data_IF_720029175861
#
_entry.id   IF_720029175861
#
_cell.length_a   1.000
_cell.length_b   1.000
_cell.length_c   1.000
_cell.angle_alpha   90.00
_cell.angle_beta   90.00
_cell.angle_gamma   90.00
#
_symmetry.space_group_name_H-M   'P 1'
#
loop_
_entity.id
_entity.type
_entity.pdbx_description
1 polymer ?
#
# COMPACT_ATOMS: atom_id res chain seq x y z
N UNK A 1 -1.60 -6.26 18.77
CA UNK A 1 -1.35 -5.75 17.97
C UNK A 1 0.52 -5.51 17.68
N UNK A 2 0.46 -5.68 16.30
CA UNK A 2 1.48 -5.94 15.62
C UNK A 2 2.17 -4.51 15.13
N UNK A 3 3.37 -4.74 14.75
CA UNK A 3 4.58 -3.83 14.59
C UNK A 3 5.31 -3.63 13.58
N UNK A 4 5.59 -3.19 12.16
CA UNK A 4 6.06 -3.00 11.11
C UNK A 4 7.34 -1.79 11.29
N UNK A 5 8.46 -2.30 11.19
CA UNK A 5 9.69 -1.34 12.19
C UNK A 5 10.38 -1.10 11.03
N UNK A 6 10.91 -0.29 10.37
CA UNK A 6 11.56 0.06 9.41
C UNK A 6 12.92 0.58 9.88
N UNK A 7 14.40 0.18 9.99
CA UNK A 7 15.34 0.82 10.87
C UNK A 7 16.40 1.01 9.92
N UNK A 8 17.33 2.23 9.70
CA UNK A 8 18.01 2.79 8.74
C UNK A 8 18.17 2.08 7.04
N UNK A 9 17.27 1.65 6.96
CA UNK A 9 16.94 0.94 5.44
C UNK A 9 17.57 2.00 4.28
N UNK A 10 18.49 1.60 3.67
CA UNK A 10 19.42 1.96 2.22
C UNK A 10 18.62 1.10 1.30
N UNK A 11 18.62 1.37 -0.09
CA UNK A 11 17.58 0.91 -1.24
C UNK A 11 18.43 2.21 -2.18
N UNK A 12 18.97 0.99 -3.19
CA UNK A 12 19.84 1.25 -4.38
C UNK A 12 18.59 0.37 -5.43
N UNK A 13 18.90 1.52 -6.75
CA UNK A 13 18.25 0.80 -8.24
C UNK A 13 19.24 1.23 -9.06
N UNK A 14 19.67 0.45 -9.53
CA UNK A 14 21.23 0.14 -10.81
C UNK A 14 22.43 0.87 -10.22
N UNK A 15 22.46 0.71 -8.96
CA UNK A 15 23.74 1.12 -8.43
C UNK A 15 23.70 2.84 -8.12
N UNK A 16 22.45 3.20 -8.32
CA UNK A 16 22.10 4.55 -7.56
C UNK A 16 20.81 4.46 -5.82
N UNK A 17 21.65 5.37 -5.27
CA UNK A 17 20.69 5.06 -3.93
C UNK A 17 19.74 6.11 -4.12
N UNK A 18 19.01 5.56 -3.64
CA UNK A 18 17.13 6.07 -3.54
C UNK A 18 16.77 6.14 -1.98
N UNK A 19 16.58 4.88 -1.16
CA UNK A 19 16.34 5.88 -0.14
C UNK A 19 17.85 5.52 0.54
N UNK A 20 17.79 6.24 1.49
CA UNK A 20 18.79 6.78 2.34
C UNK A 20 19.29 6.67 4.17
N UNK A 21 18.35 5.87 4.44
CA UNK A 21 18.39 5.63 6.07
C UNK A 21 17.46 5.81 6.43
N UNK A 22 16.10 5.18 5.68
CA UNK A 22 14.58 5.04 6.47
C UNK A 22 14.22 4.66 7.75
N UNK A 23 13.70 5.78 8.38
CA UNK A 23 13.44 5.35 9.95
C UNK A 23 12.02 5.63 10.08
N UNK A 24 11.29 4.37 10.09
CA UNK A 24 9.39 4.46 10.22
C UNK A 24 8.90 3.18 10.91
N UNK A 25 8.27 3.93 11.73
CA UNK A 25 6.69 2.79 12.77
C UNK A 25 5.54 2.75 12.20
N UNK A 26 4.98 1.64 11.77
CA UNK A 26 4.09 1.53 11.37
C UNK A 26 3.06 0.30 12.76
N UNK A 27 2.24 0.35 12.92
CA UNK A 27 1.16 -0.31 13.98
C UNK A 27 -0.27 -0.37 13.62
N UNK A 28 -0.27 -1.46 13.72
CA UNK A 28 -2.04 -2.26 13.88
C UNK A 28 -2.86 -1.05 14.42
N UNK A 29 -4.03 -0.66 14.14
CA UNK A 29 -4.74 0.15 14.52
C UNK A 29 -4.50 1.47 13.65
N UNK A 30 -3.59 1.98 13.20
CA UNK A 30 -3.32 3.08 12.87
C UNK A 30 -3.23 3.02 11.30
N UNK A 31 -3.24 4.42 10.51
CA UNK A 31 -2.99 4.54 9.20
C UNK A 31 -2.21 5.60 9.14
N UNK A 32 -1.06 5.40 8.31
CA UNK A 32 0.01 6.30 8.13
C UNK A 32 -0.05 6.90 6.80
N UNK A 33 0.41 7.88 6.73
CA UNK A 33 0.21 8.70 4.91
C UNK A 33 2.31 8.88 5.04
N UNK A 34 2.69 8.24 4.25
CA UNK A 34 3.76 8.81 3.54
C UNK A 34 3.64 10.39 2.19
N UNK A 35 3.79 11.38 2.13
CA UNK A 35 3.74 12.41 1.02
C UNK A 35 4.94 12.89 1.00
N UNK A 36 5.27 13.02 -0.13
CA UNK A 36 6.69 13.46 -0.70
C UNK A 36 6.53 14.25 -2.35
N UNK A 37 7.14 14.70 -2.50
CA UNK A 37 7.78 15.06 -4.37
C UNK A 37 7.57 13.90 -4.97
N UNK A 38 7.08 14.18 -6.28
CA UNK A 38 7.16 13.17 -7.43
C UNK A 38 9.33 12.60 -7.46
N UNK A 39 9.77 11.44 -7.84
CA UNK A 39 10.66 10.49 -7.74
C UNK A 39 11.24 10.47 -6.67
N UNK A 40 10.98 10.83 -5.57
CA UNK A 40 11.59 10.66 -4.06
C UNK A 40 12.05 9.60 -3.64
N UNK A 41 11.32 8.26 -4.34
CA UNK A 41 11.24 7.13 -3.61
C UNK A 41 10.45 6.26 -2.95
N UNK A 42 9.30 6.83 -2.64
CA UNK A 42 8.16 6.71 -2.61
C UNK A 42 7.67 4.99 -2.82
N UNK A 43 7.36 4.46 -3.98
CA UNK A 43 7.20 3.49 -4.74
C UNK A 43 8.86 2.14 -4.09
N UNK A 44 9.37 2.93 -3.97
CA UNK A 44 11.03 2.29 -3.65
C UNK A 44 10.72 1.67 -2.18
N UNK A 45 10.29 2.42 -1.31
CA UNK A 45 9.64 1.65 0.07
C UNK A 45 9.23 0.69 -0.11
N UNK A 46 8.22 1.09 -0.82
CA UNK A 46 6.82 -0.29 -0.64
C UNK A 46 7.45 -1.67 -1.50
N UNK A 47 8.39 -1.14 -2.80
CA UNK A 47 8.73 -2.42 -3.18
C UNK A 47 9.71 -2.86 -2.48
N UNK A 48 10.58 -2.31 -2.07
CA UNK A 48 11.71 -2.95 -1.61
C UNK A 48 11.28 -3.89 0.25
N UNK A 49 10.12 -3.32 0.21
CA UNK A 49 9.60 -4.06 1.84
C UNK A 49 9.23 -5.33 1.27
N UNK A 50 8.11 -5.02 0.27
CA UNK A 50 7.62 -6.70 -0.41
C UNK A 50 8.46 -7.25 -1.06
N UNK A 51 10.04 -6.78 -1.38
CA UNK A 51 10.93 -7.89 -1.81
C UNK A 51 10.99 -7.81 -3.05
N UNK A 52 10.83 -6.85 -4.07
CA UNK A 52 11.26 -6.66 -5.56
C UNK A 52 12.13 -6.44 -6.03
N UNK A 53 12.85 -7.76 -6.92
CA UNK A 53 14.36 -7.77 -6.93
C UNK A 53 14.73 -6.84 -7.95
N UNK A 54 14.63 -6.32 -8.09
CA UNK A 54 14.99 -4.93 -9.05
C UNK A 54 15.01 -3.61 -7.86
N UNK A 55 15.23 -3.85 -6.16
CA UNK A 55 15.13 -2.94 -5.86
C UNK A 55 16.23 -3.62 -4.26
N UNK A 56 17.54 -3.40 -4.51
CA UNK A 56 18.55 -4.07 -3.56
C UNK A 56 19.00 -3.22 -2.48
N UNK A 57 18.27 -3.75 -1.28
CA UNK A 57 18.52 -3.74 0.27
C UNK A 57 20.10 -3.51 0.41
N UNK A 58 20.66 -2.27 0.44
CA UNK A 58 22.36 -2.38 0.91
C UNK A 58 22.42 -2.21 2.18
N UNK A 59 21.65 -1.75 3.15
CA UNK A 59 21.61 -1.52 4.86
C UNK A 59 20.73 -1.16 5.19
N UNK A 60 20.24 -1.89 6.38
CA UNK A 60 18.98 -1.52 7.70
C UNK A 60 18.66 -2.92 7.79
N UNK A 61 17.19 -2.69 8.44
CA UNK A 61 16.60 -3.56 8.40
C UNK A 61 15.11 -3.69 8.39
N UNK A 62 14.19 -4.54 8.11
CA UNK A 62 12.69 -4.39 8.51
C UNK A 62 12.18 -5.53 9.39
N UNK A 63 11.46 -5.08 10.55
CA UNK A 63 11.09 -6.04 11.31
C UNK A 63 9.37 -5.55 11.24
N UNK A 64 9.05 -6.99 11.18
CA UNK A 64 7.76 -7.12 11.42
C UNK A 64 7.58 -8.15 12.51
N UNK A 65 6.84 -7.69 13.68
CA UNK A 65 6.91 -8.06 15.44
C UNK A 65 8.00 -8.72 15.28
N UNK A 66 9.12 -8.00 15.17
CA UNK A 66 10.98 -8.81 15.70
C UNK A 66 11.68 -9.38 14.08
N UNK A 67 10.20 -10.01 13.62
CA UNK A 67 11.02 -11.40 12.17
C UNK A 67 11.83 -10.26 11.46
N UNK A 68 12.83 -10.51 11.00
CA UNK A 68 13.82 -9.84 9.60
C UNK A 68 12.90 -10.28 8.42
N UNK A 69 11.86 -9.35 7.88
CA UNK A 69 11.17 -9.67 6.65
C UNK A 69 12.20 -9.74 5.49
N UNK A 70 13.38 -8.99 5.38
CA UNK A 70 14.13 -8.66 4.08
C UNK A 70 15.13 -10.15 4.40
N UNK A 71 15.09 -11.15 4.60
CA UNK A 71 15.73 -12.32 4.82
C UNK A 71 14.44 -13.43 4.21
N UNK A 72 13.04 -13.05 4.03
CA UNK A 72 12.10 -13.81 3.54
C UNK A 72 11.63 -14.02 1.86
N UNK A 73 11.39 -15.05 1.29
CA UNK A 73 10.98 -14.09 0.57
C UNK A 73 9.67 -13.72 -0.31
N UNK A 74 8.84 -13.36 -1.08
CA UNK A 74 7.80 -12.24 -1.52
C UNK A 74 6.48 -13.32 -0.86
N UNK A 75 6.38 -14.25 -1.57
CA UNK A 75 5.13 -15.13 -0.63
C UNK A 75 4.85 -15.43 0.75
N UNK A 76 5.93 -15.64 1.58
CA UNK A 76 6.62 -15.31 2.99
C UNK A 76 6.17 -14.23 3.77
N UNK A 77 6.42 -13.47 2.82
CA UNK A 77 5.90 -11.95 3.35
C UNK A 77 4.70 -11.76 3.49
N UNK A 78 3.80 -12.22 2.26
CA UNK A 78 2.52 -11.78 2.11
C UNK A 78 1.58 -13.13 3.30
N UNK A 79 2.43 -14.35 3.34
CA UNK A 79 1.65 -15.24 4.29
C UNK A 79 1.56 -14.80 5.60
N UNK A 80 3.00 -13.78 6.03
CA UNK A 80 3.14 -13.43 7.57
C UNK A 80 1.57 -12.22 7.50
N UNK A 81 1.03 -11.63 6.38
CA UNK A 81 0.09 -10.81 6.49
C UNK A 81 0.14 -9.15 5.88
N UNK A 82 1.20 -9.18 5.10
CA UNK A 82 1.62 -7.96 4.13
C UNK A 82 0.93 -8.02 3.04
N UNK A 83 0.25 -7.02 2.66
CA UNK A 83 -0.20 -6.55 1.35
C UNK A 83 0.12 -5.17 0.77
N UNK A 84 0.41 -5.54 -1.09
CA UNK A 84 1.01 -4.27 -1.65
C UNK A 84 -0.11 -3.93 -2.61
N UNK A 85 -0.97 -2.76 -2.65
CA UNK A 85 -1.90 -2.39 -3.52
C UNK A 85 -0.84 -1.76 -4.37
N UNK A 86 -0.55 -1.83 -5.51
CA UNK A 86 0.94 -1.43 -6.52
C UNK A 86 0.07 -0.32 -7.65
N UNK A 87 1.19 0.76 -7.88
CA UNK A 87 1.10 1.64 -9.14
C UNK A 87 0.27 1.48 -10.17
N UNK A 88 0.77 0.19 -10.43
CA UNK A 88 0.59 -0.49 -11.98
C UNK A 88 0.12 -1.89 -11.87
N UNK A 89 -0.89 -1.87 -11.36
CA UNK A 89 -1.66 -4.03 -10.83
C UNK A 89 -1.33 -4.46 -12.51
N UNK A 90 -0.57 -5.25 -12.51
CA UNK A 90 -0.08 -6.36 -13.79
C UNK A 90 -1.69 -7.19 -14.26
N UNK A 91 -1.74 -7.34 -15.52
CA UNK A 91 -2.52 -8.28 -15.91
C UNK A 91 -1.99 -10.14 -15.70
N UNK A 92 -2.96 -10.79 -15.46
CA UNK A 92 -2.84 -12.14 -15.37
C UNK A 92 -3.63 -13.29 -16.01
N UNK A 93 -3.56 -13.35 -17.45
CA UNK A 93 -4.25 -14.36 -18.69
C UNK A 93 -4.41 -15.57 -17.79
N UNK A 94 -5.71 -16.17 -18.07
CA UNK A 94 -5.83 -17.47 -17.68
C UNK A 94 -6.51 -17.69 -16.37
N UNK A 95 -5.80 -16.91 -15.55
CA UNK A 95 -6.53 -16.93 -14.25
C UNK A 95 -7.31 -16.03 -13.62
N UNK A 96 -9.36 -16.39 -13.22
CA UNK A 96 -10.26 -15.31 -12.73
C UNK A 96 -9.93 -14.82 -11.35
N UNK A 97 -10.64 -13.85 -11.49
CA UNK A 97 -10.71 -12.93 -9.91
C UNK A 97 -10.79 -13.80 -8.76
N UNK A 98 -12.13 -14.67 -9.47
CA UNK A 98 -12.39 -15.36 -7.97
C UNK A 98 -11.49 -16.60 -7.96
N UNK A 99 -10.89 -17.18 -8.64
CA UNK A 99 -9.87 -18.38 -8.82
C UNK A 99 -8.64 -17.45 -8.00
N UNK A 100 -8.23 -16.67 -8.40
CA UNK A 100 -6.65 -15.93 -7.71
C UNK A 100 -7.02 -15.63 -6.46
N UNK A 101 -8.30 -15.48 -5.97
CA UNK A 101 -8.77 -14.42 -4.45
C UNK A 101 -9.06 -16.00 -3.26
N UNK A 102 -9.71 -17.01 -4.12
CA UNK A 102 -9.50 -18.18 -3.26
C UNK A 102 -8.17 -18.99 -3.45
N UNK A 103 -7.10 -18.87 -4.14
CA UNK A 103 -6.10 -19.70 -4.06
C UNK A 103 -4.81 -18.55 -3.41
N UNK A 104 -5.23 -17.10 -2.96
CA UNK A 104 -4.53 -16.58 -1.76
C UNK A 104 -4.79 -17.02 -0.74
N UNK A 105 -6.02 -16.76 -0.33
CA UNK A 105 -6.95 -17.23 0.65
C UNK A 105 -6.94 -17.75 1.52
N UNK A 106 -6.07 -19.33 0.03
CA UNK A 106 -5.98 -20.63 1.01
C UNK A 106 -4.00 -21.18 1.25
N UNK A 107 -3.50 -20.05 0.96
CA UNK A 107 -2.38 -20.34 0.68
C UNK A 107 -1.46 -20.15 2.08
N UNK A 108 -1.06 -21.32 2.29
CA UNK A 108 -0.24 -22.15 3.51
C UNK A 108 -1.28 -22.60 4.39
N UNK A 109 -2.46 -23.05 4.07
CA UNK A 109 -3.48 -23.41 5.12
C UNK A 109 -3.32 -25.01 4.59
N UNK A 110 -3.97 -25.70 5.89
CA UNK A 110 -3.64 -27.28 5.81
C UNK A 110 -5.60 -27.03 5.01
N UNK A 111 -6.13 -28.52 4.83
CA UNK A 111 -7.54 -28.54 4.22
C UNK A 111 -8.78 -28.37 5.02
N UNK A 112 -8.49 -28.57 6.46
CA UNK A 112 -9.25 -28.11 7.11
C UNK A 112 -9.52 -26.47 7.44
N UNK A 113 -8.61 -26.00 7.17
CA UNK A 113 -8.13 -24.55 7.73
C UNK A 113 -9.08 -23.54 6.30
N UNK A 114 -9.30 -24.34 5.12
CA UNK A 114 -9.41 -23.61 3.62
C UNK A 114 -10.93 -23.10 3.89
N UNK A 115 -10.96 -21.77 3.17
CA UNK A 115 -12.08 -21.28 3.37
C UNK A 115 -12.94 -22.29 2.30
N UNK A 116 -14.17 -22.50 2.58
CA UNK A 116 -15.27 -23.48 2.23
C UNK A 116 -15.68 -22.41 0.51
N UNK A 117 -16.06 -23.27 -0.79
CA UNK A 117 -16.63 -22.59 -1.88
C UNK A 117 -18.14 -21.81 -1.00
N UNK A 118 -18.60 -21.89 -0.39
CA UNK A 118 -19.94 -21.38 -0.25
C UNK A 118 -19.40 -19.90 0.79
N UNK A 119 -18.67 -20.20 2.13
CA UNK A 119 -18.18 -19.02 2.08
C UNK A 119 -17.52 -17.61 1.62
N UNK A 120 -16.39 -18.50 0.87
CA UNK A 120 -15.66 -17.50 -0.27
C UNK A 120 -16.81 -16.61 -1.12
N UNK A 121 -18.14 -17.33 -1.25
CA UNK A 121 -18.82 -16.98 -2.67
C UNK A 121 -19.60 -15.68 -1.91
N UNK A 122 -19.77 -15.70 -0.57
CA UNK A 122 -21.01 -15.32 0.03
C UNK A 122 -19.88 -13.88 0.14
N UNK A 123 -18.55 -13.93 1.10
CA UNK A 123 -17.59 -13.15 1.61
C UNK A 123 -17.36 -12.28 0.21
N UNK A 124 -17.11 -12.33 -1.25
CA UNK A 124 -16.66 -11.77 -2.56
C UNK A 124 -17.94 -10.96 -2.70
N UNK A 125 -18.77 -11.55 -2.58
CA UNK A 125 -20.11 -10.88 -3.48
C UNK A 125 -20.91 -9.68 -2.54
N UNK A 126 -20.48 -9.87 -1.08
CA UNK A 126 -20.33 -8.68 -0.24
C UNK A 126 -19.44 -7.77 -0.65
N UNK A 127 -18.09 -7.83 -0.71
CA UNK A 127 -16.92 -7.53 -0.76
C UNK A 127 -16.97 -6.10 -2.14
N UNK A 128 -17.50 -6.80 -3.10
CA UNK A 128 -17.48 -6.75 -4.62
C UNK A 128 -18.75 -5.39 -4.57
N UNK A 129 -20.19 -5.82 -3.68
CA UNK A 129 -20.99 -5.25 -3.48
C UNK A 129 -20.54 -3.44 -2.89
N UNK A 130 -20.11 -3.89 -1.83
CA UNK A 130 -19.22 -2.76 -1.27
C UNK A 130 -18.50 -1.57 -2.38
N UNK A 131 -17.87 -2.06 -2.98
CA UNK A 131 -17.07 -1.88 -4.13
C UNK A 131 -17.56 -0.92 -5.67
N UNK A 132 -19.37 -1.55 -5.29
CA UNK A 132 -19.77 -1.26 -6.67
C UNK A 132 -19.15 -1.96 -7.42
N UNK A 133 -18.84 -3.19 -7.84
CA UNK A 133 -18.11 -3.74 -8.97
C UNK A 133 -19.59 -4.78 -9.04
N UNK A 134 -19.09 -4.95 -10.45
CA UNK A 134 -20.52 -6.09 -11.08
C UNK A 134 -19.77 -7.59 -10.94
N UNK A 135 -20.78 -8.42 -10.23
CA UNK A 135 -20.64 -9.59 -10.88
C UNK A 135 -19.96 -10.23 -11.36
N UNK A 136 -19.74 -10.11 -12.87
CA UNK A 136 -18.81 -10.26 -13.88
C UNK A 136 -17.75 -10.64 -13.93
N UNK A 137 -17.50 -8.94 -13.05
CA UNK A 137 -16.03 -8.94 -12.76
C UNK A 137 -15.08 -10.01 -11.92
N UNK A 138 -15.88 -11.40 -11.03
CA UNK A 138 -15.24 -12.34 -10.69
C UNK A 138 -14.90 -13.12 -11.49
N UNK A 139 -15.26 -13.24 -12.64
CA UNK A 139 -15.04 -14.46 -13.76
C UNK A 139 -14.58 -13.83 -14.65
N UNK A 140 -14.05 -13.04 -14.65
CA UNK A 140 -12.85 -12.31 -16.05
C UNK A 140 -11.46 -12.65 -14.97
N UNK A 141 -10.86 -12.38 -15.79
CA UNK A 141 -9.04 -12.50 -15.96
C UNK A 141 -9.04 -11.53 -15.40
N UNK A 142 -7.89 -12.07 -14.08
CA UNK A 142 -7.12 -10.57 -13.50
C UNK A 142 -6.96 -9.68 -13.98
N UNK A 143 -7.40 -8.71 -13.59
CA UNK A 143 -7.17 -7.70 -14.31
C UNK A 143 -6.57 -7.40 -15.97
N UNK A 144 -7.30 -8.19 -16.84
CA UNK A 144 -7.12 -8.23 -18.07
C UNK A 144 -8.44 -7.61 -18.89
N UNK A 145 -7.73 -6.57 -19.40
CA UNK A 145 -8.71 -5.56 -20.34
C UNK A 145 -9.51 -4.54 -19.06
N UNK A 146 -9.13 -4.47 -17.69
CA UNK A 146 -9.90 -3.59 -16.63
C UNK A 146 -9.14 -1.81 -17.29
N UNK A 147 -10.31 -0.76 -16.91
CA UNK A 147 -9.63 -0.01 -16.53
C UNK A 147 -9.27 0.41 -15.59
N UNK A 148 -8.39 1.70 -15.86
CA UNK A 148 -7.43 2.13 -14.47
C UNK A 148 -8.60 2.03 -13.32
N UNK A 149 -10.12 2.42 -13.17
CA UNK A 149 -10.36 2.24 -11.78
C UNK A 149 -11.45 1.13 -11.70
N UNK A 150 -11.22 0.15 -12.65
CA UNK A 150 -11.52 -1.03 -12.09
C UNK A 150 -10.13 -2.12 -11.77
N UNK A 151 -9.05 -1.93 -11.97
CA UNK A 151 -8.14 -2.40 -11.62
C UNK A 151 -7.93 -1.87 -10.21
N UNK A 152 -7.85 -0.57 -9.65
CA UNK A 152 -7.96 -0.07 -8.83
C UNK A 152 -8.95 -0.80 -7.96
N UNK A 153 -10.12 -0.62 -7.98
CA UNK A 153 -11.69 -1.45 -7.28
C UNK A 153 -11.05 -2.73 -7.30
N UNK A 154 -10.22 -3.46 -7.88
CA UNK A 154 -9.87 -4.88 -7.87
C UNK A 154 -8.85 -4.98 -6.93
N UNK A 155 -8.32 -4.60 -6.60
CA UNK A 155 -6.74 -4.39 -5.68
C UNK A 155 -7.43 -4.35 -4.67
N UNK A 156 -8.03 -2.99 -4.03
CA UNK A 156 -9.24 -2.96 -3.00
C UNK A 156 -10.03 -3.90 -2.44
N UNK A 157 -10.67 -4.83 -3.68
CA UNK A 157 -11.27 -6.23 -3.28
C UNK A 157 -10.13 -7.43 -2.93
N UNK A 158 -9.19 -7.62 -3.00
CA UNK A 158 -8.38 -8.33 -2.88
C UNK A 158 -7.55 -8.16 -1.66
N UNK A 159 -7.53 -6.50 -1.20
CA UNK A 159 -7.09 -5.94 0.26
C UNK A 159 -8.35 -7.03 1.45
N UNK A 160 -9.90 -6.39 0.79
CA UNK A 160 -10.89 -6.82 1.66
C UNK A 160 -10.99 -8.31 1.69
N UNK A 161 -10.65 -8.87 1.02
CA UNK A 161 -10.49 -10.75 1.18
C UNK A 161 -9.45 -11.23 1.47
N UNK A 162 -8.14 -10.89 1.62
CA UNK A 162 -7.40 -11.62 1.45
C UNK A 162 -6.86 -11.20 3.70
N UNK A 163 -7.80 -9.68 3.98
CA UNK A 163 -7.66 -9.13 5.77
C UNK A 163 -6.19 -9.21 5.91
N UNK A 164 -5.46 -8.41 5.43
CA UNK A 164 -3.61 -8.44 5.86
C UNK A 164 -3.64 -7.68 7.22
N UNK A 165 -2.72 -7.81 7.50
CA UNK A 165 -2.12 -7.15 8.94
C UNK A 165 -1.78 -5.57 8.83
N UNK A 166 -0.81 -5.63 7.65
CA UNK A 166 -0.40 -4.72 6.99
C UNK A 166 -0.77 -4.32 5.91
N UNK A 167 -1.37 -3.12 5.03
CA UNK A 167 -1.33 -2.91 3.46
C UNK A 167 -0.25 -1.90 3.39
N UNK A 168 0.38 -1.88 2.33
CA UNK A 168 0.97 -0.75 1.81
C UNK A 168 0.09 -0.58 0.57
N UNK A 169 -0.30 0.58 0.64
CA UNK A 169 -0.88 0.98 -0.51
C UNK A 169 -0.01 2.41 -1.59
N UNK A 170 0.25 2.12 -2.76
CA UNK A 170 0.65 2.64 -3.13
C UNK A 170 0.43 3.38 -4.22
N UNK A 171 0.17 4.39 -4.52
CA UNK A 171 -0.49 5.80 -4.99
C UNK A 171 -2.28 5.12 -5.78
N UNK A 172 -3.09 4.31 -4.77
CA UNK A 172 -4.30 3.80 -4.89
C UNK A 172 -5.24 4.85 -5.64
N UNK A 173 -5.07 5.92 -5.68
CA UNK A 173 -5.79 7.32 -6.35
C UNK A 173 -5.17 7.83 -7.74
N UNK A 174 -4.27 7.47 -8.04
CA UNK A 174 -3.84 7.30 -9.10
C UNK A 174 -4.80 7.10 -10.36
N UNK A 175 -4.69 8.12 -11.10
CA UNK A 175 -6.00 7.84 -12.12
C UNK A 175 -7.10 7.71 -11.92
N UNK A 176 -7.83 7.91 -10.64
CA UNK A 176 -8.89 7.60 -10.29
C UNK A 176 -10.62 9.29 -10.64
N UNK A 177 -11.23 9.02 -11.02
CA UNK A 177 -12.47 10.19 -10.77
C UNK A 177 -12.74 10.13 -9.13
N UNK A 178 -13.88 11.57 -8.93
CA UNK A 178 -13.76 11.92 -7.21
C UNK A 178 -14.86 10.24 -6.97
N UNK A 179 -15.69 9.88 -7.63
CA UNK A 179 -16.16 8.57 -7.94
C UNK A 179 -15.76 7.14 -7.16
N UNK A 180 -14.96 7.05 -7.80
CA UNK A 180 -14.36 5.76 -7.92
C UNK A 180 -13.06 6.33 -6.92
N UNK A 181 -12.63 7.37 -5.93
CA UNK A 181 -11.97 7.70 -5.19
C UNK A 181 -12.77 7.27 -4.21
N UNK A 182 -14.47 8.02 -3.74
CA UNK A 182 -15.11 7.77 -2.71
C UNK A 182 -14.52 5.73 -2.43
N UNK A 183 -15.02 5.25 -3.32
CA UNK A 183 -15.62 3.81 -3.18
C UNK A 183 -14.21 3.10 -3.27
N UNK A 184 -12.77 3.51 -4.23
CA UNK A 184 -12.03 3.21 -3.23
C UNK A 184 -11.14 2.96 -1.67
N UNK A 185 -11.46 4.41 -1.38
CA UNK A 185 -11.58 5.17 -0.11
C UNK A 185 -12.33 4.14 1.22
N UNK A 186 -13.71 3.86 1.19
CA UNK A 186 -14.71 3.36 1.75
C UNK A 186 -14.38 1.89 1.99
N UNK A 187 -13.49 1.30 0.81
CA UNK A 187 -13.28 0.01 0.74
C UNK A 187 -12.30 -0.05 1.91
N UNK A 188 -11.02 0.76 1.79
CA UNK A 188 -9.82 1.12 3.18
C UNK A 188 -9.99 1.07 4.35
N UNK A 189 -11.14 1.83 4.35
CA UNK A 189 -11.76 2.38 5.68
C UNK A 189 -13.00 1.20 6.23
N UNK A 190 -13.14 0.56 5.15
CA UNK A 190 -14.08 -0.57 6.21
C UNK A 190 -12.98 -2.12 6.56
N UNK A 191 -11.70 -1.88 6.68
CA UNK A 191 -10.70 -2.77 7.29
C UNK A 191 -10.27 -1.71 8.31
N UNK A 192 -10.56 -0.37 8.58
CA UNK A 192 -9.99 -0.13 9.63
C UNK A 192 -10.47 -0.84 10.99
N UNK A 193 -9.48 -1.06 12.24
CA UNK A 193 -9.50 -2.17 13.51
C UNK A 193 -8.54 -1.96 14.25
N UNK A 194 -8.42 -2.64 15.36
CA UNK A 194 -6.79 -2.64 16.06
C UNK A 194 -6.38 -4.05 15.51
N UNK A 195 -6.44 -4.65 14.36
CA UNK A 195 -5.82 -5.87 13.92
C UNK A 195 -5.34 -5.27 12.12
N UNK A 196 -5.45 -3.94 11.78
CA UNK A 196 -5.06 -3.65 10.63
C UNK A 196 -4.42 -2.45 10.82
N UNK A 197 -3.20 -2.26 10.33
CA UNK A 197 -2.56 -1.16 9.93
C UNK A 197 -2.51 -0.72 8.08
N UNK A 198 -2.30 0.81 7.90
CA UNK A 198 -1.95 0.91 6.94
C UNK A 198 -1.17 1.74 6.72
N UNK A 199 -0.42 2.08 5.11
CA UNK A 199 1.01 2.96 4.68
C UNK A 199 0.05 3.28 3.57
N UNK A 200 0.08 4.86 3.61
CA UNK A 200 -0.44 4.88 2.28
C UNK A 200 0.31 6.04 1.77
N UNK A 201 0.83 6.05 0.54
CA UNK A 201 1.87 6.21 -0.20
C UNK A 201 0.99 7.57 -1.48
N UNK A 202 0.89 8.43 -1.37
CA UNK A 202 0.00 9.38 -1.80
C UNK A 202 0.82 10.70 -2.41
N UNK A 203 0.65 11.55 -3.23
CA UNK A 203 1.02 12.60 -3.10
C UNK A 203 0.23 13.97 -3.64
N UNK A 204 -1.07 13.45 -3.12
CA UNK A 204 -2.38 14.12 -3.17
C UNK A 204 -3.19 14.46 -2.10
N UNK A 205 -3.81 15.04 -1.69
CA UNK A 205 -4.41 15.70 -0.13
C UNK A 205 -6.18 14.95 -0.67
N UNK A 206 -6.05 14.93 -1.73
CA UNK A 206 -7.44 14.66 -1.87
C UNK A 206 -7.80 13.04 -1.18
N UNK A 207 -6.95 12.02 -1.62
CA UNK A 207 -7.42 10.82 -1.17
C UNK A 207 -7.38 11.05 0.65
N UNK A 208 -6.27 12.16 1.21
CA UNK A 208 -6.46 11.97 2.66
C UNK A 208 -7.55 12.43 3.28
N UNK A 209 -8.06 13.10 2.74
CA UNK A 209 -9.81 13.65 3.02
C UNK A 209 -10.67 12.61 3.06
N UNK A 210 -10.61 11.42 2.26
CA UNK A 210 -11.28 10.67 2.29
C UNK A 210 -10.73 9.08 3.70
N UNK A 211 -9.46 9.03 3.26
CA UNK A 211 -9.26 8.16 4.40
C UNK A 211 -7.94 8.95 5.37
N UNK A 212 -8.50 9.52 6.44
CA UNK A 212 -8.01 10.51 7.26
C UNK A 212 -7.05 9.80 8.28
N UNK A 213 -5.37 9.77 7.72
CA UNK A 213 -4.49 9.59 8.74
C UNK A 213 -4.25 9.77 10.13
N UNK A 214 -3.56 8.85 10.59
CA UNK A 214 -3.53 9.20 11.93
C UNK A 214 -2.00 10.02 12.39
N UNK A 215 -1.39 9.71 11.27
CA UNK A 215 0.33 10.19 11.29
C UNK A 215 0.26 10.57 9.93
N UNK A 216 1.35 11.66 9.61
CA UNK A 216 2.02 11.69 8.04
C UNK A 216 3.30 11.84 8.30
N UNK A 217 4.07 11.39 7.18
CA UNK A 217 5.10 11.18 6.81
C UNK A 217 5.28 12.31 6.10
N UNK A 218 7.09 12.94 6.04
CA UNK A 218 6.90 14.14 4.90
C UNK A 218 8.34 13.31 4.13
N UNK A 219 8.67 12.62 3.28
CA UNK A 219 10.11 12.29 2.64
C UNK A 219 10.61 13.12 1.71
N UNK A 220 11.60 13.57 1.58
CA UNK A 220 12.70 14.33 1.10
C UNK A 220 14.07 13.34 0.57
N UNK A 221 14.20 13.90 -0.40
CA UNK A 221 15.53 12.82 -1.34
C UNK A 221 15.82 11.75 -0.61
N UNK A 222 14.96 10.84 -0.31
CA UNK A 222 15.36 9.51 -0.01
C UNK A 222 15.21 8.78 1.85
N UNK A 223 14.85 10.11 2.23
CA UNK A 223 14.34 10.39 3.76
C UNK A 223 13.55 11.01 4.49
N UNK A 224 13.03 10.73 5.77
CA UNK A 224 11.97 10.94 6.44
C UNK A 224 12.25 12.17 7.37
N UNK A 225 12.02 13.43 6.27
CA UNK A 225 12.09 14.96 7.03
C UNK A 225 11.43 15.41 7.73
N UNK A 226 10.13 14.90 8.17
CA UNK A 226 9.36 15.34 9.30
C UNK A 226 7.97 14.41 9.51
N UNK A 227 7.78 14.17 10.81
CA UNK A 227 6.51 13.54 10.38
C UNK A 227 5.25 14.40 11.69
N UNK A 228 4.02 13.74 12.05
CA UNK A 228 2.99 14.79 12.76
C UNK A 228 1.92 14.42 12.73
N UNK A 229 0.70 15.02 12.86
CA UNK A 229 -0.76 14.82 12.64
C UNK A 229 -0.90 14.97 11.59
N UNK A 230 -2.56 14.70 11.20
CA UNK A 230 -3.34 15.20 9.86
C UNK A 230 -2.94 16.59 9.36
N UNK A 231 -2.79 17.47 10.11
CA UNK A 231 -2.92 18.84 9.95
C UNK A 231 -1.63 19.04 8.83
N UNK A 232 -0.21 17.77 9.48
CA UNK A 232 0.60 18.39 8.63
C UNK A 232 0.63 18.25 6.82
N UNK A 233 -0.54 17.26 6.45
CA UNK A 233 -0.55 17.12 4.91
C UNK A 233 -1.65 18.41 4.41
N UNK A 234 -2.55 18.63 5.51
CA UNK A 234 -2.87 19.84 4.78
C UNK A 234 -2.02 21.02 5.01
N UNK A 235 -1.18 21.08 5.91
CA UNK A 235 0.03 22.41 5.58
C UNK A 235 0.65 22.87 4.01
N UNK A 236 1.02 21.09 3.54
CA UNK A 236 1.78 20.72 2.48
C UNK A 236 1.02 21.25 1.14
N UNK A 237 -0.55 20.76 1.94
CA UNK A 237 -1.30 21.46 0.45
C UNK A 237 -1.35 22.68 0.11
N UNK A 238 -1.20 23.29 1.26
CA UNK A 238 -1.46 25.12 1.63
C UNK A 238 0.11 25.58 1.06
N UNK A 239 1.10 25.74 1.83
CA UNK A 239 2.14 25.90 1.49
C UNK A 239 3.35 25.66 0.64
N UNK A 240 3.06 24.25 0.09
CA UNK A 240 3.88 23.69 -0.66
C UNK A 240 5.11 23.19 -0.03
N UNK A 241 6.14 21.91 -1.24
CA UNK A 241 7.24 21.19 -0.65
C UNK A 241 8.05 22.03 -0.55
N UNK A 242 8.12 22.90 -1.42
CA UNK A 242 9.21 24.37 -1.48
C UNK A 242 9.62 24.55 -0.35
N UNK A 243 8.56 25.37 0.23
CA UNK A 243 8.44 25.92 1.73
C UNK A 243 8.93 24.99 2.54
N UNK A 244 8.32 23.84 2.99
CA UNK A 244 8.87 23.03 3.79
C UNK A 244 10.55 22.91 3.80
N UNK A 245 10.57 22.41 2.56
CA UNK A 245 12.01 22.34 2.04
C UNK A 245 13.00 23.14 2.64
N UNK A 246 13.01 24.51 2.33
CA UNK A 246 13.53 25.81 2.54
C UNK A 246 13.98 25.85 4.31
N UNK A 247 12.63 25.52 5.03
CA UNK A 247 12.62 25.88 6.72
C UNK A 247 13.46 24.54 6.97
N UNK A 248 13.30 23.46 6.20
CA UNK A 248 13.98 22.04 6.98
C UNK A 248 16.11 22.23 6.22
N UNK A 249 16.09 23.14 5.48
CA UNK A 249 17.64 23.40 4.88
C UNK A 249 17.77 22.75 3.70
N UNK A 250 17.20 21.65 3.03
CA UNK A 250 17.06 20.85 1.70
C UNK A 250 16.91 21.88 0.39
N UNK A 251 17.62 21.14 -0.43
CA UNK A 251 17.63 21.91 -1.32
C UNK A 251 16.32 21.20 -2.54
N UNK A 252 15.49 21.83 -2.78
CA UNK A 252 14.61 21.28 -3.49
C UNK A 252 14.30 22.22 -4.46
N UNK A 253 14.06 21.30 -5.87
CA UNK A 253 14.27 21.79 -7.24
C UNK A 253 12.71 21.20 -7.50
N UNK A 254 11.65 22.04 -7.95
CA UNK A 254 10.33 21.86 -8.34
C UNK A 254 10.67 21.33 -9.69
N UNK A 255 10.36 19.92 -10.10
CA UNK A 255 10.74 19.49 -11.16
C UNK A 255 9.36 19.89 -12.01
N UNK A 256 9.34 20.62 -13.29
CA UNK A 256 8.63 21.46 -13.74
C UNK A 256 7.89 20.26 -15.04
#
# INVERSE_FOLDING_TARGET
MSVLEIKDLHVEIEGKEILKGVNLTLKTGEIAAIMEPNGTGKSTLSAAIMGNPNYEVTKGEVLFDGVNILELEVDERARMGLFLAMQYPSEIPGITNAEFLRAAMNAGKEDDEKISVREFITKLDEKMELLNMKEEMAERYLNEGFSGGEKKRNEILQLLMLEPTFALLDEIDSGLDIDALKVVSKGVNAMRGEGFGAMIITHYQRLLNYITPDVVHVMMEGRVVLSGGPELAARLEREGYAKLAEELGYDYKEEL
#
